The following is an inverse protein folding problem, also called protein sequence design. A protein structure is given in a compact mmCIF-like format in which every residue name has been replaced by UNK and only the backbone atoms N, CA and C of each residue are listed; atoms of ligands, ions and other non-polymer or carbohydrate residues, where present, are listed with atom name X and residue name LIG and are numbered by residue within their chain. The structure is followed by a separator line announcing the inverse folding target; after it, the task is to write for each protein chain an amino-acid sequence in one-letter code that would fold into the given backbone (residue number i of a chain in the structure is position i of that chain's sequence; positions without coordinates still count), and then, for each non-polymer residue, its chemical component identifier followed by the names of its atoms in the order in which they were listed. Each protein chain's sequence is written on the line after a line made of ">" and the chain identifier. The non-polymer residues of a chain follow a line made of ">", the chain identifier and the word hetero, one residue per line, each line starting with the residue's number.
data_IF_899724431098
#
_entry.id   IF_899724431098
#
_cell.length_a   1.000
_cell.length_b   1.000
_cell.length_c   1.000
_cell.angle_alpha   90.00
_cell.angle_beta   90.00
_cell.angle_gamma   90.00
#
_symmetry.space_group_name_H-M   'P 1'
#
loop_
_entity.id
_entity.type
_entity.pdbx_description
1 polymer ?
#
# COMPACT_ATOMS: atom_id res chain seq x y z
N UNK A 1 -6.35 -63.69 -32.52
CA UNK A 1 -7.62 -64.35 -31.86
C UNK A 1 -8.63 -63.38 -31.53
N UNK A 2 -9.14 -64.35 -31.95
CA UNK A 2 -11.01 -63.33 -31.96
C UNK A 2 -11.15 -63.51 -30.53
N UNK A 3 -11.96 -61.93 -30.54
CA UNK A 3 -12.80 -62.23 -29.45
C UNK A 3 -14.01 -60.82 -29.64
N UNK A 4 -14.88 -61.87 -30.37
CA UNK A 4 -16.54 -61.05 -30.50
C UNK A 4 -17.06 -60.48 -29.57
N UNK A 5 -17.88 -59.46 -30.44
CA UNK A 5 -19.24 -58.58 -30.42
C UNK A 5 -19.84 -58.76 -28.77
N UNK A 6 -19.67 -57.85 -27.99
CA UNK A 6 -21.39 -57.84 -27.18
C UNK A 6 -21.96 -56.15 -26.78
N UNK A 7 -22.88 -56.12 -27.59
CA UNK A 7 -23.60 -54.41 -26.78
C UNK A 7 -24.84 -55.20 -26.55
N UNK A 8 -24.89 -54.36 -25.35
CA UNK A 8 -25.92 -54.45 -24.37
C UNK A 8 -26.99 -53.01 -24.00
N UNK A 9 -28.39 -53.67 -24.08
CA UNK A 9 -29.36 -52.89 -24.44
C UNK A 9 -30.20 -52.57 -23.21
N UNK A 10 -30.82 -51.48 -23.28
CA UNK A 10 -32.07 -51.31 -21.81
C UNK A 10 -31.66 -50.48 -21.05
N UNK A 11 -32.04 -49.44 -20.40
CA UNK A 11 -33.07 -48.88 -19.96
C UNK A 11 -34.08 -48.71 -18.72
N UNK A 12 -33.79 -47.82 -18.36
CA UNK A 12 -34.31 -47.22 -17.03
C UNK A 12 -35.08 -45.44 -16.56
N UNK A 13 -35.93 -45.71 -17.25
CA UNK A 13 -36.32 -44.12 -16.63
C UNK A 13 -36.95 -44.32 -15.15
N UNK A 14 -36.58 -43.30 -14.52
CA UNK A 14 -36.96 -43.62 -12.73
C UNK A 14 -38.14 -42.11 -12.26
N UNK A 15 -39.09 -41.94 -12.82
CA UNK A 15 -39.70 -40.86 -12.46
C UNK A 15 -40.49 -41.25 -11.43
N UNK A 16 -40.11 -40.13 -10.20
CA UNK A 16 -41.23 -39.46 -9.40
C UNK A 16 -42.07 -40.37 -8.75
N UNK A 17 -41.96 -40.42 -7.33
CA UNK A 17 -42.78 -40.04 -6.09
C UNK A 17 -42.83 -40.06 -4.96
N UNK A 18 -43.06 -38.93 -3.76
CA UNK A 18 -44.12 -38.07 -3.60
C UNK A 18 -44.04 -38.08 -2.23
N UNK A 19 -44.07 -36.36 -1.85
CA UNK A 19 -44.90 -36.04 -0.89
C UNK A 19 -44.64 -36.31 0.90
N UNK A 20 -44.12 -35.37 1.27
CA UNK A 20 -44.04 -34.94 2.76
C UNK A 20 -44.13 -33.76 2.93
N UNK A 21 -45.12 -32.67 2.60
CA UNK A 21 -46.04 -32.19 3.87
C UNK A 21 -45.51 -31.81 4.35
N UNK A 22 -45.54 -30.21 4.64
CA UNK A 22 -45.41 -29.41 5.66
C UNK A 22 -44.76 -28.68 6.59
N UNK A 23 -44.04 -28.04 6.69
CA UNK A 23 -43.66 -27.04 7.69
C UNK A 23 -43.11 -25.49 6.83
N UNK A 24 -44.26 -24.65 7.15
CA UNK A 24 -43.72 -23.45 6.68
C UNK A 24 -43.65 -22.61 8.32
N UNK A 25 -42.77 -23.19 9.14
CA UNK A 25 -42.35 -22.35 9.76
C UNK A 25 -40.71 -22.15 9.95
N UNK A 26 -40.20 -20.50 9.91
CA UNK A 26 -40.59 -19.52 10.30
C UNK A 26 -39.54 -18.35 9.96
N UNK A 27 -40.33 -17.29 9.99
CA UNK A 27 -39.20 -16.10 9.67
C UNK A 27 -38.22 -15.87 8.76
N UNK A 28 -38.54 -15.49 8.06
CA UNK A 28 -37.68 -14.64 7.17
C UNK A 28 -37.61 -13.24 8.28
N UNK A 29 -36.51 -13.70 9.17
CA UNK A 29 -35.77 -12.73 9.98
C UNK A 29 -35.18 -12.21 9.17
N UNK A 30 -35.18 -11.32 8.02
CA UNK A 30 -33.98 -10.39 7.57
C UNK A 30 -33.40 -10.54 9.06
N UNK A 31 -32.14 -10.96 9.49
CA UNK A 31 -31.10 -10.38 9.69
C UNK A 31 -30.45 -9.61 9.09
N UNK A 32 -30.75 -7.85 9.97
CA UNK A 32 -30.19 -6.83 9.47
C UNK A 32 -29.21 -7.28 10.00
N UNK A 33 -28.39 -8.18 9.33
CA UNK A 33 -26.59 -7.97 9.42
C UNK A 33 -26.22 -6.19 9.03
N UNK A 34 -26.25 -5.96 9.66
CA UNK A 34 -25.84 -4.80 9.80
C UNK A 34 -24.02 -4.82 9.34
N UNK A 35 -24.08 -4.31 8.00
CA UNK A 35 -22.77 -4.19 7.25
C UNK A 35 -21.98 -3.12 8.19
N UNK A 36 -21.23 -3.80 9.15
CA UNK A 36 -20.15 -3.11 9.52
C UNK A 36 -19.19 -3.01 8.87
N UNK A 37 -18.90 -0.95 8.81
CA UNK A 37 -18.18 -0.61 7.97
C UNK A 37 -17.35 -1.44 7.60
N UNK A 38 -16.62 -1.83 6.84
CA UNK A 38 -15.17 -3.02 6.72
C UNK A 38 -14.23 -1.75 6.90
N UNK A 39 -13.46 -1.52 7.68
CA UNK A 39 -12.74 -0.30 8.36
C UNK A 39 -11.52 -1.25 7.30
N UNK A 40 -11.68 -0.71 6.24
CA UNK A 40 -10.23 -0.85 5.43
C UNK A 40 -9.09 -0.50 6.06
N UNK A 41 -8.11 -0.86 6.31
CA UNK A 41 -7.12 -0.96 7.48
C UNK A 41 -6.12 -0.65 6.54
N UNK A 42 -5.67 0.73 7.05
CA UNK A 42 -4.91 1.80 6.17
C UNK A 42 -3.43 0.80 5.79
N UNK A 43 -2.80 -0.26 6.53
CA UNK A 43 -2.21 -1.09 6.04
C UNK A 43 -2.58 -1.73 5.02
N UNK A 44 -3.60 -2.21 4.91
CA UNK A 44 -4.25 -3.00 3.79
C UNK A 44 -4.43 -2.52 2.45
N UNK A 45 -4.58 -1.20 2.62
CA UNK A 45 -4.91 0.16 1.06
C UNK A 45 -3.13 0.35 1.00
N UNK A 46 -2.18 0.43 1.85
CA UNK A 46 -0.78 0.75 1.50
C UNK A 46 -0.30 -0.72 1.02
N UNK A 47 -1.12 -1.46 1.39
CA UNK A 47 -0.28 -3.22 0.74
C UNK A 47 -0.63 -3.07 -0.74
N UNK A 48 -1.94 -3.38 -1.20
CA UNK A 48 -2.52 -3.04 -2.56
C UNK A 48 -1.65 -2.38 -3.38
N UNK A 49 -1.44 -1.03 -3.14
CA UNK A 49 -0.64 -0.15 -3.68
C UNK A 49 0.48 -0.01 -4.29
N UNK A 50 1.31 0.09 -2.82
CA UNK A 50 2.79 -0.10 -2.62
C UNK A 50 3.42 -1.70 -2.79
N UNK A 51 2.71 -2.20 -2.13
CA UNK A 51 3.67 -3.89 -1.75
C UNK A 51 3.30 -5.15 -2.58
N UNK A 52 2.37 -4.84 -3.58
CA UNK A 52 2.15 -5.56 -4.51
C UNK A 52 1.98 -6.40 -5.18
N UNK A 53 3.32 -5.84 -5.90
CA UNK A 53 4.23 -6.05 -7.10
C UNK A 53 5.90 -5.50 -6.61
N UNK A 54 6.15 -6.47 -6.98
CA UNK A 54 8.09 -6.09 -7.12
C UNK A 54 8.31 -5.22 -7.51
N UNK A 55 8.00 -4.80 -9.00
CA UNK A 55 8.30 -3.36 -9.75
C UNK A 55 8.14 -1.85 -8.73
N UNK A 56 6.60 -2.44 -8.52
CA UNK A 56 6.08 -0.80 -7.70
C UNK A 56 6.86 -0.78 -6.71
N UNK A 57 7.31 -2.47 -5.95
CA UNK A 57 7.75 -1.61 -4.64
C UNK A 57 9.13 -1.48 -4.80
N UNK A 58 9.78 -2.07 -5.47
CA UNK A 58 11.17 -1.23 -5.60
C UNK A 58 11.34 0.32 -6.27
N UNK A 59 9.91 0.66 -7.26
CA UNK A 59 10.24 2.22 -7.16
C UNK A 59 9.83 3.18 -6.24
N UNK A 60 9.08 2.46 -5.31
CA UNK A 60 8.83 2.96 -4.39
C UNK A 60 9.62 3.48 -3.08
N UNK A 61 10.91 2.17 -3.44
CA UNK A 61 11.72 2.40 -2.78
C UNK A 61 12.92 3.57 -2.93
N UNK A 62 12.99 3.22 -4.09
CA UNK A 62 13.98 4.68 -4.93
C UNK A 62 12.95 6.24 -4.50
N UNK A 63 12.06 5.99 -4.70
CA UNK A 63 11.35 7.30 -4.77
C UNK A 63 11.53 7.75 -3.14
N UNK A 64 11.27 6.82 -2.35
CA UNK A 64 11.41 7.31 -0.83
C UNK A 64 13.01 7.42 -0.19
N UNK A 65 13.98 6.89 -0.67
CA UNK A 65 15.13 7.24 -0.39
C UNK A 65 15.37 8.42 -1.02
N UNK A 66 15.64 9.04 -1.93
CA UNK A 66 15.86 10.36 -2.85
C UNK A 66 15.05 11.42 -2.12
N UNK A 67 13.46 11.03 -1.97
CA UNK A 67 12.58 11.89 -0.60
C UNK A 67 13.62 12.04 0.29
N UNK A 68 13.94 10.87 1.17
CA UNK A 68 14.41 11.11 2.42
C UNK A 68 15.88 11.74 2.44
N UNK A 69 16.86 11.01 1.66
CA UNK A 69 17.90 12.47 1.51
C UNK A 69 18.02 13.80 1.59
N UNK A 70 16.91 14.18 0.56
CA UNK A 70 16.85 15.73 0.48
C UNK A 70 16.17 16.49 2.02
N UNK A 71 15.73 15.51 2.84
CA UNK A 71 14.83 15.77 4.03
C UNK A 71 16.14 15.52 4.81
N UNK A 72 16.50 14.46 4.93
CA UNK A 72 17.42 14.35 5.83
C UNK A 72 18.60 15.34 5.72
N UNK A 73 19.15 15.52 4.83
CA UNK A 73 20.22 16.21 4.63
C UNK A 73 19.99 17.71 4.98
N UNK A 74 19.03 18.54 4.58
CA UNK A 74 18.75 19.83 5.72
C UNK A 74 18.42 19.42 7.16
N UNK A 75 17.85 18.19 7.26
CA UNK A 75 17.04 18.35 8.65
C UNK A 75 18.31 18.04 9.75
N UNK A 76 19.67 17.71 9.04
CA UNK A 76 20.70 17.23 10.14
C UNK A 76 21.74 18.57 9.92
N UNK A 77 21.79 19.51 8.66
CA UNK A 77 22.76 20.31 8.65
C UNK A 77 22.04 21.42 9.82
N UNK A 78 20.35 21.52 9.69
CA UNK A 78 19.97 22.76 10.83
C UNK A 78 20.34 22.20 11.89
N UNK A 79 20.13 20.91 12.36
CA UNK A 79 20.56 20.52 13.68
C UNK A 79 21.96 20.78 14.07
N UNK A 80 22.60 20.63 13.45
CA UNK A 80 24.03 21.38 13.41
C UNK A 80 24.35 22.98 13.61
N UNK A 81 23.85 23.16 12.60
CA UNK A 81 23.85 24.75 12.70
C UNK A 81 23.27 25.47 13.98
N UNK A 82 22.26 24.64 14.68
CA UNK A 82 21.77 25.03 16.03
C UNK A 82 22.78 24.52 16.87
N UNK A 83 22.89 23.72 16.70
CA UNK A 83 24.47 23.82 17.86
C UNK A 83 25.34 24.05 17.90
N UNK A 84 25.76 24.16 16.41
CA UNK A 84 27.11 25.11 16.35
C UNK A 84 27.21 26.67 16.36
N UNK A 85 25.74 27.32 16.37
CA UNK A 85 25.48 28.79 15.66
C UNK A 85 26.59 29.62 16.31
N UNK A 86 27.54 30.84 15.44
CA UNK A 86 28.17 31.91 16.10
C UNK A 86 29.82 30.66 15.97
N UNK A 87 30.28 30.11 15.64
CA UNK A 87 31.43 28.91 15.39
C UNK A 87 31.69 28.14 13.45
N UNK A 88 30.79 28.67 12.92
CA UNK A 88 30.61 28.39 11.44
C UNK A 88 31.01 29.49 10.87
N UNK A 89 31.68 29.24 9.71
CA UNK A 89 31.91 30.40 8.54
C UNK A 89 30.91 30.79 7.86
N UNK A 90 29.82 30.78 8.06
CA UNK A 90 28.56 31.40 7.16
C UNK A 90 28.12 32.40 8.55
N UNK A 91 28.58 32.27 9.80
CA UNK A 91 28.13 33.26 11.14
C UNK A 91 29.16 33.98 10.58
N UNK A 92 30.45 34.09 10.38
CA UNK A 92 31.56 35.36 10.35
C UNK A 92 30.93 36.48 9.46
N UNK A 93 30.61 37.66 10.32
CA UNK A 93 30.73 39.11 9.78
C UNK A 93 31.61 39.66 8.64
N UNK A 94 31.64 39.44 7.78
CA UNK A 94 32.75 39.61 6.88
C UNK A 94 33.05 41.16 6.01
N UNK A 95 31.61 41.91 6.72
CA UNK A 95 31.72 42.95 6.31
C UNK A 95 32.65 43.85 6.86
N UNK A 96 32.92 43.22 8.22
CA UNK A 96 33.96 43.87 9.22
C UNK A 96 35.41 43.49 8.88
N UNK A 97 35.71 42.78 7.83
CA UNK A 97 36.90 42.55 7.40
C UNK A 97 37.42 43.69 5.90
N UNK A 98 35.77 43.89 5.38
CA UNK A 98 35.79 44.93 4.25
C UNK A 98 37.04 45.98 4.98
N UNK A 99 38.01 46.69 4.37
CA UNK A 99 38.64 47.97 4.11
C UNK A 99 38.08 48.73 3.59
N UNK A 100 38.21 50.16 3.87
CA UNK A 100 37.06 51.33 3.19
C UNK A 100 38.53 51.22 1.42
N UNK A 101 39.05 50.86 1.44
CA UNK A 101 40.33 51.15 0.30
C UNK A 101 39.89 49.69 -0.47
N UNK A 102 38.73 49.24 -0.60
CA UNK A 102 38.23 48.51 -1.56
C UNK A 102 36.92 49.00 -2.52
N UNK A 103 36.17 50.15 -2.37
CA UNK A 103 35.60 50.88 -2.81
C UNK A 103 35.99 51.70 -3.32
N UNK A 104 37.17 51.69 -4.46
CA UNK A 104 37.84 52.82 -5.41
C UNK A 104 38.21 52.24 -7.19
N UNK A 105 37.75 50.64 -6.80
CA UNK A 105 37.68 50.05 -8.10
C UNK A 105 36.37 50.01 -8.87
N UNK A 106 36.29 50.62 -9.68
CA UNK A 106 34.98 50.85 -11.13
C UNK A 106 35.37 50.49 -12.24
#
# INVERSE_FOLDING_TARGET
>A
MSFLLAASRHGGVGMLRRGAAGMPRSSVLMAHQHQQPRQMSTLKTMYKYVFRSNATYVTYIVVGVVVLEAIYGKAIDTLWDSVNKGKQFKDVDWSKFKSDDDEEEE
#
